data_IF_500525264734
#
_entry.id   IF_500525264734
#
_cell.length_a   1.000
_cell.length_b   1.000
_cell.length_c   1.000
_cell.angle_alpha   90.00
_cell.angle_beta   90.00
_cell.angle_gamma   90.00
#
_symmetry.space_group_name_H-M   'P 1'
#
loop_
_entity.id
_entity.type
_entity.pdbx_description
1 polymer ?
#
# COMPACT_ATOMS: atom_id res chain seq x y z
N UNK A 1 3.24 15.37 -7.95
CA UNK A 1 3.34 14.17 -7.18
C UNK A 1 2.31 14.28 -5.28
N UNK A 2 1.54 14.23 -4.81
CA UNK A 2 1.10 14.55 -3.51
C UNK A 2 1.48 13.69 -2.63
N UNK A 3 1.53 13.70 -1.63
CA UNK A 3 2.02 13.45 -0.70
C UNK A 3 0.85 12.39 0.18
N UNK A 4 -0.01 12.00 -0.55
CA UNK A 4 -1.09 10.60 -0.63
C UNK A 4 -0.19 9.54 -1.57
N UNK A 5 -0.35 10.03 -2.25
CA UNK A 5 0.11 9.06 -3.73
C UNK A 5 1.54 8.65 -3.19
N UNK A 6 2.90 9.42 -2.75
CA UNK A 6 4.13 8.74 -2.61
C UNK A 6 3.67 7.94 -1.56
N UNK A 7 2.96 8.29 0.06
CA UNK A 7 3.11 7.22 0.74
C UNK A 7 2.38 5.99 0.23
N UNK A 8 0.99 6.13 -0.41
CA UNK A 8 0.73 4.69 -1.03
C UNK A 8 1.81 3.69 -1.65
N UNK A 9 2.37 4.70 -2.56
CA UNK A 9 3.36 3.97 -3.33
C UNK A 9 4.46 2.90 -2.47
N UNK A 10 4.50 3.42 -1.48
CA UNK A 10 5.32 3.47 -0.39
C UNK A 10 5.28 2.22 0.30
N UNK A 11 3.83 2.25 0.75
CA UNK A 11 3.15 0.69 1.40
C UNK A 11 3.00 -0.16 0.20
N UNK A 12 2.48 0.14 -0.84
CA UNK A 12 2.44 -0.72 -1.81
C UNK A 12 3.53 -1.65 -2.24
N UNK A 13 4.68 -1.12 -2.19
CA UNK A 13 6.15 -1.74 -2.36
C UNK A 13 6.64 -2.40 -1.77
N UNK A 14 5.97 -1.90 -0.08
CA UNK A 14 6.59 -2.71 0.44
C UNK A 14 5.47 -3.95 1.10
N UNK A 15 4.76 -4.17 0.70
CA UNK A 15 3.55 -5.31 0.88
C UNK A 15 3.86 -5.85 -0.36
N UNK A 16 4.50 -5.60 -1.73
CA UNK A 16 4.98 -6.51 -2.51
C UNK A 16 6.16 -7.04 -2.47
N UNK A 17 7.47 -6.59 -1.64
CA UNK A 17 8.14 -7.27 -1.40
C UNK A 17 8.30 -7.91 -0.12
N UNK A 18 7.26 -7.85 1.09
CA UNK A 18 7.22 -8.67 2.35
C UNK A 18 5.88 -9.74 2.02
N UNK A 19 4.81 -9.42 1.55
CA UNK A 19 3.81 -10.25 1.05
C UNK A 19 2.59 -9.71 2.21
N UNK A 20 1.68 -10.53 2.30
CA UNK A 20 0.07 -10.23 3.29
C UNK A 20 0.94 -9.82 4.58
N UNK A 21 1.25 -8.42 5.10
CA UNK A 21 1.59 -8.13 6.23
C UNK A 21 0.19 -7.34 6.83
N UNK A 22 0.30 -7.44 8.24
CA UNK A 22 -0.78 -6.08 9.46
C UNK A 22 -0.26 -5.15 8.75
N UNK A 23 -1.41 -4.38 8.93
CA UNK A 23 -1.55 -2.52 8.74
C UNK A 23 -0.49 -1.79 9.98
N UNK A 24 -0.50 -2.65 11.08
CA UNK A 24 0.25 -1.78 12.19
C UNK A 24 1.64 -2.17 11.82
N UNK A 25 1.90 -3.45 11.54
CA UNK A 25 3.45 -3.34 11.01
C UNK A 25 3.87 -2.62 9.97
N UNK A 26 3.15 -2.50 9.02
CA UNK A 26 3.60 -1.76 7.94
C UNK A 26 3.65 -0.26 8.20
N UNK A 27 2.77 0.27 9.04
CA UNK A 27 2.68 1.84 9.69
C UNK A 27 4.28 2.20 10.47
N UNK A 28 4.42 1.20 11.36
CA UNK A 28 5.87 0.84 12.49
C UNK A 28 6.88 0.88 11.24
N UNK A 29 7.09 0.16 10.52
CA UNK A 29 8.16 0.09 9.68
C UNK A 29 8.24 0.78 8.57
N UNK A 30 7.62 1.46 7.81
CA UNK A 30 7.68 2.97 7.24
C UNK A 30 7.48 4.41 8.01
N UNK A 31 7.46 3.98 9.10
CA UNK A 31 7.01 5.20 10.13
C UNK A 31 6.29 6.47 9.53
N UNK A 32 4.91 5.61 9.19
CA UNK A 32 3.99 6.41 8.76
C UNK A 32 2.62 5.97 9.34
N UNK A 33 2.26 7.17 10.21
CA UNK A 33 0.72 6.47 11.19
C UNK A 33 -0.03 6.72 10.16
N UNK A 34 -0.07 7.08 8.80
CA UNK A 34 -1.24 6.98 8.20
C UNK A 34 -1.52 6.39 7.11
N UNK A 35 -0.49 5.19 7.04
CA UNK A 35 -0.66 4.15 6.61
C UNK A 35 -1.65 2.89 6.46
N UNK A 36 -1.94 3.46 7.57
CA UNK A 36 -3.57 2.29 8.66
C UNK A 36 -4.94 2.77 7.58
N UNK A 37 -5.16 4.19 7.54
CA UNK A 37 -5.89 5.06 6.58
C UNK A 37 -5.78 4.72 5.51
N UNK A 38 -4.62 4.92 4.65
CA UNK A 38 -4.25 4.68 3.55
C UNK A 38 -4.61 3.40 2.65
N UNK A 39 -4.13 2.11 3.82
CA UNK A 39 -4.92 0.92 3.32
C UNK A 39 -6.13 0.40 3.54
N UNK A 40 -6.80 1.56 4.77
CA UNK A 40 -8.30 1.54 4.80
C UNK A 40 -9.25 2.01 3.81
N UNK A 41 -8.43 3.27 3.47
CA UNK A 41 -9.46 3.95 2.34
C UNK A 41 -9.35 2.84 1.04
N UNK A 42 -8.49 2.66 0.86
CA UNK A 42 -8.10 1.90 -0.58
C UNK A 42 -8.78 2.43 -1.65
N UNK A 43 -8.26 4.01 -1.95
CA UNK A 43 -8.24 5.12 -2.53
C UNK A 43 -8.78 4.40 -3.98
N UNK A 44 -7.31 3.51 -4.56
CA UNK A 44 -7.18 2.99 -5.95
C UNK A 44 -7.60 1.72 -6.13
N UNK A 45 -7.70 0.70 -4.93
CA UNK A 45 -8.25 -0.17 -5.00
C UNK A 45 -7.10 -1.17 -5.05
N UNK A 46 -5.57 -1.11 -4.91
CA UNK A 46 -4.14 -1.31 -4.86
C UNK A 46 -4.25 -2.51 -3.77
N UNK A 47 -4.99 -2.44 -2.52
CA UNK A 47 -4.82 -3.44 -1.62
C UNK A 47 -5.80 -4.44 -1.06
N UNK A 48 -5.83 -5.42 -0.85
CA UNK A 48 -7.23 -5.92 -0.98
C UNK A 48 -6.54 -6.87 0.86
N UNK A 49 -7.71 -6.75 1.75
CA UNK A 49 -7.70 -7.47 2.73
C UNK A 49 -7.86 -9.07 2.78
N UNK A 50 -6.66 -9.91 3.11
CA UNK A 50 -6.44 -11.28 3.63
C UNK A 50 -6.90 -11.62 4.19
N UNK A 51 -6.64 -11.14 5.47
CA UNK A 51 -7.31 -11.40 6.67
C UNK A 51 -7.24 -10.33 7.78
N UNK A 52 -7.83 -10.64 8.97
CA UNK A 52 -7.75 -9.39 10.02
C UNK A 52 -6.86 -8.74 10.34
N UNK A 53 -7.06 -7.22 9.97
CA UNK A 53 -5.38 -6.50 10.25
C UNK A 53 -4.87 -6.92 9.11
N UNK A 54 -4.62 -7.78 8.56
CA UNK A 54 -3.51 -8.12 7.59
C UNK A 54 -3.92 -7.74 6.24
N UNK A 55 -3.22 -6.86 6.05
CA UNK A 55 -3.13 -6.15 3.81
C UNK A 55 -2.52 -6.83 3.37
N UNK A 56 -2.78 -7.21 1.31
CA UNK A 56 -2.09 -7.79 0.67
C UNK A 56 -2.23 -6.69 -0.46
N UNK A 57 -1.22 -7.06 -1.24
CA UNK A 57 -1.60 -6.08 -2.81
C UNK A 57 -2.59 -7.19 -4.06
N UNK A 58 -3.64 -6.15 -4.20
CA UNK A 58 -4.46 -6.67 -4.85
C UNK A 58 -3.89 -6.66 -6.09
N UNK A 59 -4.50 -7.92 -7.06
CA UNK A 59 -4.05 -8.34 -8.74
C UNK A 59 -4.07 -6.79 -9.18
N UNK A 60 -5.14 -6.01 -8.92
CA UNK A 60 -5.09 -4.74 -9.66
C UNK A 60 -3.74 -3.51 -9.38
N UNK A 61 -3.51 -3.83 -8.57
CA UNK A 61 -2.12 -3.08 -7.48
C UNK A 61 -0.73 -3.81 -7.99
N UNK A 62 -0.60 -4.70 -8.29
CA UNK A 62 0.24 -5.98 -8.77
C UNK A 62 0.39 -5.23 -10.53
N UNK A 63 -0.97 -5.59 -10.89
CA UNK A 63 -0.38 -4.90 -12.35
C UNK A 63 -0.27 -2.96 -12.10
N UNK A 64 -0.90 -2.33 -11.73
CA UNK A 64 -0.53 -0.90 -12.11
C UNK A 64 0.41 -0.34 -11.38
N UNK A 65 0.81 -0.23 -10.36
CA UNK A 65 1.64 -0.08 -9.53
C UNK A 65 2.97 -0.09 -9.92
N UNK A 66 3.77 -1.27 -11.22
CA UNK A 66 4.79 -0.99 -12.41
C UNK A 66 5.07 0.05 -12.90
N UNK A 67 3.41 0.19 -13.59
CA UNK A 67 3.13 1.20 -14.77
C UNK A 67 3.05 3.10 -14.16
N UNK A 68 2.63 2.92 -12.73
CA UNK A 68 2.94 4.03 -12.13
C UNK A 68 4.16 4.92 -11.54
N UNK A 69 4.84 4.91 -12.91
CA UNK A 69 6.11 5.16 -13.37
C UNK A 69 5.81 7.02 -13.68
N UNK A 70 5.85 7.88 -12.48
CA UNK A 70 6.20 8.93 -13.00
C UNK A 70 6.22 9.12 -14.70
N UNK A 71 5.10 10.37 -14.77
CA UNK A 71 4.51 10.91 -15.49
C UNK A 71 5.00 12.45 -15.16
N UNK A 72 6.70 12.27 -15.24
CA UNK A 72 7.58 13.67 -14.67
C UNK A 72 7.25 15.09 -15.85
#
# INVERSE_FOLDING_TARGET
MTAYRQRALAIARFLQQNGPTKASHVAQTLREPKARDILYSNVYGWFDRSSIGIYELSPRGKQEIPHWRDNA
#
